data_IF_284637090395
#
_entry.id   IF_284637090395
#
_cell.length_a   1.000
_cell.length_b   1.000
_cell.length_c   1.000
_cell.angle_alpha   90.00
_cell.angle_beta   90.00
_cell.angle_gamma   90.00
#
_symmetry.space_group_name_H-M   'P 1'
#
loop_
_entity.id
_entity.type
_entity.pdbx_description
1 polymer ?
#
# COMPACT_ATOMS: atom_id res chain seq x y z
N UNK A 1 -13.90 -6.84 -42.59
CA UNK A 1 -14.38 -6.86 -41.06
C UNK A 1 -13.00 -7.84 -40.75
N UNK A 2 -12.26 -7.30 -39.59
CA UNK A 2 -11.72 -8.46 -38.80
C UNK A 2 -12.16 -9.42 -38.69
N UNK A 3 -12.15 -10.73 -38.77
CA UNK A 3 -12.46 -11.92 -37.90
C UNK A 3 -11.90 -12.64 -36.97
N UNK A 4 -12.39 -11.88 -35.34
CA UNK A 4 -11.86 -12.65 -34.26
C UNK A 4 -12.27 -14.14 -33.74
N UNK A 5 -11.65 -14.49 -33.90
CA UNK A 5 -11.84 -16.23 -32.89
C UNK A 5 -10.89 -16.49 -31.87
N UNK A 6 -11.92 -17.20 -30.76
CA UNK A 6 -11.42 -17.03 -29.17
C UNK A 6 -11.85 -18.56 -28.80
N UNK A 7 -11.07 -19.22 -28.30
CA UNK A 7 -10.81 -20.62 -28.34
C UNK A 7 -10.56 -20.85 -26.36
N UNK A 8 -11.84 -21.08 -25.74
CA UNK A 8 -11.96 -21.43 -24.20
C UNK A 8 -11.61 -22.95 -24.11
N UNK A 9 -10.47 -22.94 -23.48
CA UNK A 9 -10.41 -24.49 -23.22
C UNK A 9 -9.62 -24.77 -22.15
N UNK A 10 -10.51 -25.46 -20.82
CA UNK A 10 -10.29 -25.84 -19.53
C UNK A 10 -9.24 -26.59 -19.04
N UNK A 11 -8.35 -26.97 -19.67
CA UNK A 11 -7.05 -27.98 -19.98
C UNK A 11 -5.82 -27.15 -19.92
N UNK A 12 -6.20 -25.72 -20.79
CA UNK A 12 -5.12 -24.72 -20.72
C UNK A 12 -4.92 -23.48 -19.94
N UNK A 13 -5.31 -23.59 -18.16
CA UNK A 13 -5.55 -22.94 -17.28
C UNK A 13 -4.16 -22.27 -16.84
N UNK A 14 -4.41 -21.13 -16.85
CA UNK A 14 -3.14 -19.98 -16.62
C UNK A 14 -2.75 -20.34 -15.23
N UNK A 15 -4.10 -20.28 -13.98
CA UNK A 15 -3.35 -20.32 -13.03
C UNK A 15 -4.64 -20.09 -11.73
N UNK A 16 -5.00 -20.42 -10.55
CA UNK A 16 -5.91 -20.69 -9.60
C UNK A 16 -5.52 -18.70 -9.06
N UNK A 17 -6.75 -17.88 -9.42
CA UNK A 17 -7.09 -16.90 -9.12
C UNK A 17 -6.99 -16.29 -7.13
N UNK A 18 -5.61 -15.98 -6.95
CA UNK A 18 -6.29 -15.28 -5.58
C UNK A 18 -6.99 -14.03 -5.59
N UNK A 19 -7.77 -14.01 -4.97
CA UNK A 19 -8.52 -12.80 -4.82
C UNK A 19 -8.36 -11.71 -3.98
N UNK A 20 -7.33 -11.84 -3.61
CA UNK A 20 -6.12 -10.65 -3.51
C UNK A 20 -5.94 -9.70 -4.58
N UNK A 21 -6.06 -10.20 -6.31
CA UNK A 21 -6.16 -9.41 -7.24
C UNK A 21 -7.16 -8.39 -7.45
N UNK A 22 -8.34 -8.08 -6.70
CA UNK A 22 -9.73 -7.61 -6.37
C UNK A 22 -9.35 -6.91 -5.15
N UNK A 23 -8.04 -6.20 -5.26
CA UNK A 23 -7.72 -5.10 -3.66
C UNK A 23 -7.81 -3.81 -4.32
N UNK A 24 -7.79 -3.10 -3.29
CA UNK A 24 -8.18 -1.45 -3.53
C UNK A 24 -6.77 -0.83 -2.19
N UNK A 25 -6.74 0.59 -2.67
CA UNK A 25 -6.12 1.41 -1.71
C UNK A 25 -6.54 2.63 -1.03
N UNK A 26 -6.55 2.95 0.17
CA UNK A 26 -6.60 4.03 1.00
C UNK A 26 -5.54 4.67 1.29
N UNK A 27 -5.20 5.94 1.38
CA UNK A 27 -4.35 6.76 1.76
C UNK A 27 -5.07 7.84 2.21
N UNK A 28 -4.00 8.67 3.39
CA UNK A 28 -4.34 9.67 3.80
C UNK A 28 -4.23 11.20 2.31
N UNK A 29 -5.05 11.30 1.95
CA UNK A 29 -4.62 12.19 0.71
C UNK A 29 -6.30 12.63 0.48
N UNK A 30 -5.83 14.05 0.46
CA UNK A 30 -7.25 14.51 0.40
C UNK A 30 -8.61 14.26 0.69
N UNK A 31 -9.21 13.83 0.29
CA UNK A 31 -11.04 13.27 0.79
C UNK A 31 -11.26 11.81 0.93
N UNK A 32 -9.87 11.20 0.30
CA UNK A 32 -10.27 9.72 0.84
C UNK A 32 -10.54 9.32 1.84
N UNK A 33 -9.80 9.54 2.94
CA UNK A 33 -10.34 9.42 4.37
C UNK A 33 -11.29 10.10 5.18
N UNK A 34 -11.07 11.59 5.20
CA UNK A 34 -11.94 12.58 5.88
C UNK A 34 -12.86 13.43 4.98
N UNK A 35 -14.20 12.79 5.26
CA UNK A 35 -15.17 13.30 4.14
C UNK A 35 -15.48 12.38 2.92
N UNK A 36 -14.56 11.19 3.34
CA UNK A 36 -15.02 9.49 2.23
C UNK A 36 -15.20 8.65 2.93
N UNK A 37 -14.44 7.96 3.60
CA UNK A 37 -15.10 7.03 4.12
C UNK A 37 -14.63 7.14 5.33
N UNK A 38 -14.79 8.54 6.23
CA UNK A 38 -14.66 8.88 7.69
C UNK A 38 -15.26 9.94 7.82
N UNK A 39 -16.69 10.19 8.35
CA UNK A 39 -17.43 11.66 8.46
C UNK A 39 -18.20 11.79 9.33
N UNK A 40 -17.92 11.65 10.65
CA UNK A 40 -18.16 11.71 11.74
C UNK A 40 -19.95 12.86 12.57
N UNK A 41 -19.95 13.37 11.27
CA UNK A 41 -21.18 14.36 11.03
C UNK A 41 -22.05 14.23 9.83
N UNK A 42 -21.80 12.95 9.22
CA UNK A 42 -22.49 13.02 7.80
C UNK A 42 -23.73 11.83 8.56
N UNK A 43 -25.04 12.44 7.76
CA UNK A 43 -26.35 11.64 8.22
C UNK A 43 -26.45 10.18 8.11
N UNK A 44 -25.40 9.61 7.34
CA UNK A 44 -25.01 8.25 6.89
C UNK A 44 -24.19 7.80 7.78
N UNK A 45 -23.58 8.51 8.79
CA UNK A 45 -22.54 7.99 9.58
C UNK A 45 -23.18 6.90 10.66
N UNK A 46 -22.54 5.82 10.90
CA UNK A 46 -22.51 4.81 12.34
C UNK A 46 -21.88 5.80 13.66
N UNK A 47 -21.84 5.12 14.72
CA UNK A 47 -21.50 5.27 16.11
C UNK A 47 -19.77 5.66 15.80
N UNK A 48 -19.42 4.95 15.15
CA UNK A 48 -17.66 5.19 14.76
C UNK A 48 -17.52 6.98 14.03
N UNK A 49 -18.65 6.66 13.64
CA UNK A 49 -18.35 8.16 12.16
C UNK A 49 -18.07 7.64 10.91
N UNK A 50 -17.85 6.10 10.64
CA UNK A 50 -17.99 5.64 9.33
C UNK A 50 -19.24 5.84 8.55
N UNK A 51 -18.99 6.01 6.96
CA UNK A 51 -19.84 6.51 6.29
C UNK A 51 -20.87 4.95 5.83
N UNK A 52 -21.62 4.75 6.51
CA UNK A 52 -22.66 3.46 6.27
C UNK A 52 -22.72 3.34 4.38
N UNK A 53 -23.33 4.29 3.69
CA UNK A 53 -23.39 4.85 2.44
C UNK A 53 -21.85 4.31 1.65
N UNK A 54 -21.09 4.71 1.76
CA UNK A 54 -19.88 4.46 1.35
C UNK A 54 -19.11 3.12 1.55
N UNK A 55 -19.65 2.42 2.80
CA UNK A 55 -19.57 0.85 3.05
C UNK A 55 -20.46 0.08 2.36
N UNK A 56 -21.26 0.36 2.41
CA UNK A 56 -22.30 -0.27 1.17
C UNK A 56 -21.95 -0.41 -0.23
N UNK A 57 -21.29 0.93 -0.65
CA UNK A 57 -21.03 0.70 -2.10
C UNK A 57 -19.69 -0.24 -2.29
N UNK A 58 -18.80 0.25 -0.97
CA UNK A 58 -17.66 -0.63 -1.14
C UNK A 58 -17.91 -2.08 -1.08
N UNK A 59 -18.70 -2.63 -0.80
CA UNK A 59 -19.13 -3.86 -0.30
C UNK A 59 -19.82 -4.17 -1.39
N UNK A 60 -20.62 -3.77 -2.84
CA UNK A 60 -20.70 -3.52 -3.76
C UNK A 60 -20.07 -4.31 -4.75
N UNK A 61 -18.38 -3.19 -4.17
CA UNK A 61 -17.77 -3.56 -5.48
C UNK A 61 -16.79 -4.54 -4.77
N UNK A 62 -16.98 -4.93 -4.09
CA UNK A 62 -16.49 -6.49 -3.62
C UNK A 62 -14.55 -6.21 -3.53
N UNK A 63 -14.17 -5.41 -3.12
CA UNK A 63 -13.02 -5.47 -3.04
C UNK A 63 -12.31 -7.04 -2.14
N UNK A 64 -11.07 -7.45 -2.03
CA UNK A 64 -10.97 -8.62 -0.79
C UNK A 64 -9.63 -7.93 -0.10
N UNK A 65 -8.57 -7.24 0.00
CA UNK A 65 -7.66 -6.39 0.80
C UNK A 65 -7.57 -4.63 0.13
N UNK A 66 -7.66 -4.12 1.55
CA UNK A 66 -7.11 -2.54 1.28
C UNK A 66 -6.04 -2.40 1.95
N UNK A 67 -4.74 -1.69 1.00
CA UNK A 67 -3.92 -0.67 1.46
C UNK A 67 -3.80 0.34 1.86
N UNK A 68 -3.14 0.27 3.47
CA UNK A 68 -3.41 1.67 4.26
C UNK A 68 -1.70 1.68 4.78
N UNK A 69 -1.42 2.66 5.41
CA UNK A 69 -2.18 4.57 5.52
C UNK A 69 -1.58 4.91 4.59
N UNK A 70 -0.98 4.48 2.92
CA UNK A 70 -1.24 5.26 2.07
C UNK A 70 0.23 4.58 0.97
N UNK A 71 0.35 5.23 -0.30
CA UNK A 71 1.49 5.49 -0.82
C UNK A 71 2.48 6.47 -0.20
N UNK A 72 2.46 7.55 -0.70
CA UNK A 72 3.80 8.99 -0.15
C UNK A 72 3.53 9.15 0.97
N UNK A 73 2.42 9.51 1.70
CA UNK A 73 2.09 9.84 3.30
C UNK A 73 2.64 8.76 4.09
N UNK A 74 2.75 7.55 4.12
CA UNK A 74 3.20 6.73 4.67
C UNK A 74 4.88 7.06 5.09
N UNK A 75 5.57 7.08 4.22
CA UNK A 75 6.93 7.59 4.16
C UNK A 75 7.19 8.92 5.16
N UNK A 76 6.52 9.98 5.69
CA UNK A 76 6.97 10.75 6.38
C UNK A 76 5.73 10.53 7.56
N UNK A 77 5.30 9.78 7.83
CA UNK A 77 4.31 9.28 8.84
C UNK A 77 4.86 8.17 10.47
N UNK A 78 3.96 8.90 11.51
CA UNK A 78 4.23 8.18 12.61
C UNK A 78 2.90 7.57 12.99
N UNK A 79 3.32 6.05 12.95
CA UNK A 79 1.64 5.33 13.63
C UNK A 79 1.18 5.37 14.84
N UNK A 80 1.97 5.82 15.72
CA UNK A 80 1.62 6.09 17.29
C UNK A 80 0.58 7.36 17.65
N UNK A 81 0.86 8.23 16.42
CA UNK A 81 -0.08 9.80 16.33
C UNK A 81 -1.08 9.24 16.23
N UNK A 82 -1.78 8.02 15.12
CA UNK A 82 -2.69 7.69 14.90
C UNK A 82 -3.44 6.37 16.04
N UNK A 83 -3.29 6.43 16.98
CA UNK A 83 -3.41 5.49 18.02
C UNK A 83 -3.43 5.89 19.20
N UNK A 84 -4.72 4.77 20.03
CA UNK A 84 -4.94 5.63 21.49
C UNK A 84 -5.93 6.95 21.46
N UNK A 85 -6.35 7.64 22.92
CA UNK A 85 -7.72 8.70 22.99
C UNK A 85 -7.25 9.54 21.87
N UNK A 86 -8.60 9.74 20.90
CA UNK A 86 -8.66 11.11 19.88
C UNK A 86 -7.67 12.36 20.39
N UNK A 87 -8.39 12.89 21.48
CA UNK A 87 -7.96 13.92 21.98
C UNK A 87 -6.50 14.02 22.36
N UNK A 88 -5.79 12.80 22.56
CA UNK A 88 -4.66 13.13 22.77
C UNK A 88 -3.27 13.11 21.78
N UNK A 89 -4.44 12.64 20.04
CA UNK A 89 -3.60 12.59 18.79
C UNK A 89 -3.04 13.94 18.35
N UNK A 90 -1.73 13.85 17.96
CA UNK A 90 -1.36 15.31 17.43
C UNK A 90 -1.31 15.59 16.31
N UNK A 91 -2.16 16.76 15.66
CA UNK A 91 -2.22 17.19 14.18
C UNK A 91 -0.72 17.27 13.82
N UNK A 92 -0.81 17.11 12.62
CA UNK A 92 1.48 16.44 11.94
C UNK A 92 0.30 17.29 10.18
N UNK A 93 1.64 18.10 10.06
CA UNK A 93 2.07 18.48 8.21
C UNK A 93 2.19 17.07 7.48
N UNK A 94 1.35 17.00 6.73
CA UNK A 94 1.59 15.72 5.68
C UNK A 94 2.61 16.31 4.88
N UNK A 95 3.71 16.10 4.55
CA UNK A 95 4.74 16.51 3.23
C UNK A 95 4.30 16.03 1.94
N UNK A 96 3.81 15.00 2.20
CA UNK A 96 3.35 14.65 0.64
C UNK A 96 2.19 15.53 -0.25
N UNK A 97 1.47 15.41 0.40
CA UNK A 97 0.20 16.00 -0.11
C UNK A 97 -0.06 17.28 0.35
N UNK A 98 0.93 17.98 1.22
CA UNK A 98 0.88 19.39 1.80
C UNK A 98 -0.40 19.78 2.28
N UNK A 99 -0.92 19.30 3.10
CA UNK A 99 -2.46 19.19 4.09
C UNK A 99 -1.69 18.80 5.40
N UNK A 100 -2.98 19.29 6.41
CA UNK A 100 -2.78 19.02 8.05
C UNK A 100 -3.35 17.75 7.91
N UNK A 101 -2.78 16.59 8.52
CA UNK A 101 -3.15 15.26 8.84
C UNK A 101 -3.67 15.57 10.70
N UNK A 102 -5.33 15.30 10.74
CA UNK A 102 -5.21 15.71 12.22
C UNK A 102 -5.20 14.27 13.28
N UNK A 103 -5.02 13.07 12.20
CA UNK A 103 -5.05 12.11 12.80
C UNK A 103 -6.18 11.48 13.58
N UNK A 104 -7.09 12.12 13.71
CA UNK A 104 -8.32 11.16 14.01
C UNK A 104 -9.06 10.32 13.98
N UNK A 105 -8.12 9.83 12.23
CA UNK A 105 -8.38 7.79 11.94
C UNK A 105 -6.92 7.64 11.59
N UNK A 106 -6.62 6.56 12.34
CA UNK A 106 -5.75 5.67 12.27
C UNK A 106 -5.78 4.44 12.40
N UNK A 107 -5.15 3.44 12.68
CA UNK A 107 -4.77 1.53 12.47
C UNK A 107 -5.85 1.68 12.72
N UNK A 108 -6.27 1.85 14.53
CA UNK A 108 -7.47 0.80 14.47
C UNK A 108 -8.77 1.22 14.48
N UNK A 109 -9.36 2.01 13.90
CA UNK A 109 -10.52 2.74 13.31
C UNK A 109 -10.36 2.08 11.79
N UNK A 110 -9.12 2.00 11.05
CA UNK A 110 -9.00 1.30 9.60
C UNK A 110 -9.20 0.40 9.85
N UNK A 111 -8.84 -0.72 10.88
CA UNK A 111 -9.19 -1.89 11.26
C UNK A 111 -10.67 -2.70 11.41
N UNK A 112 -10.87 -1.64 12.44
CA UNK A 112 -12.31 -1.83 12.10
C UNK A 112 -13.07 -1.42 11.28
N UNK A 113 -13.01 -0.32 10.35
CA UNK A 113 -13.77 -0.42 9.16
C UNK A 113 -13.40 -1.42 8.06
N UNK A 114 -12.25 -1.88 8.12
CA UNK A 114 -12.44 -3.37 7.52
C UNK A 114 -13.24 -4.27 7.76
N UNK A 115 -12.71 -4.43 8.87
CA UNK A 115 -14.38 -5.60 9.36
C UNK A 115 -15.57 -5.13 8.77
N UNK A 116 -15.84 -4.28 9.21
CA UNK A 116 -17.04 -3.53 8.32
C UNK A 116 -17.33 -3.70 7.45
N UNK A 117 -16.38 -3.61 6.42
CA UNK A 117 -16.59 -3.59 4.82
C UNK A 117 -16.12 -5.15 4.48
N UNK A 118 -15.89 -6.01 5.29
CA UNK A 118 -15.70 -7.57 4.68
C UNK A 118 -14.36 -7.74 4.12
N UNK A 119 -13.01 -6.82 4.49
CA UNK A 119 -11.96 -6.86 3.51
C UNK A 119 -10.76 -7.04 4.66
N UNK A 120 -9.80 -7.77 4.29
CA UNK A 120 -8.69 -7.89 4.83
C UNK A 120 -7.42 -6.91 4.78
N UNK A 121 -6.84 -6.14 5.72
CA UNK A 121 -6.19 -5.25 5.85
C UNK A 121 -4.78 -5.11 5.65
N UNK A 122 -3.75 -4.05 4.59
CA UNK A 122 -2.70 -4.63 3.81
C UNK A 122 -2.19 -3.40 4.73
N UNK A 123 -1.78 -3.29 5.47
CA UNK A 123 -0.32 -2.39 6.26
C UNK A 123 1.18 -2.00 5.82
N UNK A 124 1.28 -0.93 5.34
CA UNK A 124 2.40 -0.14 5.10
C UNK A 124 3.51 0.09 6.66
N UNK A 125 4.56 0.05 6.51
CA UNK A 125 5.48 0.61 7.27
C UNK A 125 6.31 1.91 6.69
N UNK A 126 6.73 3.11 7.79
CA UNK A 126 7.21 4.19 7.04
C UNK A 126 8.74 3.73 7.32
N UNK A 127 9.70 3.45 6.04
CA UNK A 127 11.23 3.30 5.75
C UNK A 127 11.46 4.77 5.38
N UNK A 128 11.01 5.73 4.87
CA UNK A 128 11.79 7.26 4.44
C UNK A 128 12.10 7.54 5.46
N UNK A 129 11.56 8.62 6.54
CA UNK A 129 12.05 8.88 7.89
C UNK A 129 12.48 7.91 9.02
N UNK A 130 11.76 6.88 9.27
CA UNK A 130 11.90 6.07 10.54
C UNK A 130 12.60 4.31 9.76
N UNK A 131 12.46 3.30 10.44
CA UNK A 131 13.20 2.39 9.66
C UNK A 131 13.08 1.12 10.74
N UNK A 132 13.87 -0.37 10.52
CA UNK A 132 13.37 -1.57 11.06
C UNK A 132 12.98 -1.82 12.56
N UNK A 133 13.47 -0.94 13.68
CA UNK A 133 12.95 -1.24 15.15
C UNK A 133 11.60 -0.79 15.08
N UNK A 134 10.87 0.08 14.14
CA UNK A 134 9.52 1.19 14.09
C UNK A 134 8.87 0.14 13.61
N UNK A 135 9.31 -0.34 12.55
CA UNK A 135 8.29 -1.35 11.44
C UNK A 135 7.83 -2.60 12.13
N UNK A 136 8.91 -3.14 13.30
CA UNK A 136 8.84 -4.12 14.23
C UNK A 136 8.08 -3.79 15.55
N UNK A 137 7.85 -2.34 16.15
CA UNK A 137 7.05 -1.96 17.12
C UNK A 137 5.82 -2.45 16.59
N UNK A 138 5.64 -1.98 15.45
CA UNK A 138 4.22 -1.59 15.04
C UNK A 138 3.39 -2.64 14.64
N UNK A 139 4.34 -3.86 13.99
CA UNK A 139 3.75 -4.91 13.97
C UNK A 139 3.39 -5.78 15.69
N UNK A 140 4.17 -5.83 16.77
CA UNK A 140 4.42 -6.09 17.77
C UNK A 140 2.81 -5.74 18.33
N UNK A 141 2.78 -4.01 18.20
CA UNK A 141 1.34 -3.56 18.23
C UNK A 141 0.01 -4.35 17.66
N UNK A 142 0.27 -4.48 16.32
CA UNK A 142 -0.43 -4.75 15.86
C UNK A 142 -1.31 -6.53 16.07
N UNK A 143 0.00 -7.07 16.30
CA UNK A 143 -0.20 -8.55 16.02
C UNK A 143 -0.17 -9.56 17.42
N UNK A 144 0.74 -9.29 18.24
CA UNK A 144 1.64 -9.78 19.48
C UNK A 144 0.11 -9.86 19.93
N UNK A 145 -0.12 -11.19 21.15
CA UNK A 145 -1.51 -11.51 21.51
C UNK A 145 -1.29 -10.41 22.81
N UNK A 146 -0.10 -10.41 23.81
CA UNK A 146 -0.55 -9.95 25.42
C UNK A 146 1.03 -9.87 25.81
N UNK A 147 0.58 -9.62 26.91
CA UNK A 147 1.66 -9.12 27.84
C UNK A 147 3.49 -8.26 27.63
N UNK A 148 3.35 -7.91 26.42
CA UNK A 148 4.52 -6.66 26.09
C UNK A 148 4.13 -5.17 26.29
N UNK A 149 4.90 -4.13 26.46
CA UNK A 149 4.26 -3.03 26.19
C UNK A 149 3.28 -2.37 25.01
N UNK A 150 3.62 -3.04 23.85
CA UNK A 150 3.23 -2.27 22.70
C UNK A 150 1.73 -3.15 22.65
N UNK A 151 1.58 -4.27 23.21
CA UNK A 151 0.60 -5.30 22.41
C UNK A 151 -0.50 -4.64 24.12
N UNK A 152 0.07 -4.80 25.50
CA UNK A 152 -0.88 -3.86 26.33
C UNK A 152 -1.52 -2.59 26.19
N UNK A 153 -0.46 -2.20 24.87
CA UNK A 153 -0.50 -0.76 24.45
C UNK A 153 -2.16 -0.71 23.81
N UNK A 154 -2.28 -1.68 22.63
CA UNK A 154 -3.09 -2.04 22.24
C UNK A 154 -3.93 -2.35 22.96
N UNK A 155 -4.47 -3.01 24.10
CA UNK A 155 -5.16 -3.74 24.54
C UNK A 155 -5.85 -1.95 25.47
N UNK A 156 -5.05 -1.33 25.77
CA UNK A 156 -5.10 -0.47 27.31
C UNK A 156 -6.07 1.12 25.48
N UNK A 157 -5.95 0.90 24.43
CA UNK A 157 -6.53 1.51 23.10
C UNK A 157 -8.38 1.41 23.59
N UNK A 158 -8.70 -0.14 23.92
CA UNK A 158 -9.93 -0.57 23.47
C UNK A 158 -9.83 -1.81 22.73
N UNK A 159 -8.61 -2.66 22.25
CA UNK A 159 -8.29 -3.37 20.87
C UNK A 159 -7.68 -4.42 21.78
N UNK A 160 -8.05 -5.54 22.80
CA UNK A 160 -7.84 -6.69 23.23
C UNK A 160 -7.54 -7.66 22.57
N UNK A 161 -7.53 -8.39 21.56
CA UNK A 161 -7.47 -9.16 20.69
C UNK A 161 -6.73 -8.59 19.31
N UNK A 162 -5.31 -9.55 18.73
CA UNK A 162 -4.79 -8.76 17.88
C UNK A 162 -5.29 -8.37 16.62
N UNK A 163 -4.87 -7.26 15.59
CA UNK A 163 -5.50 -7.09 14.77
C UNK A 163 -4.85 -8.29 13.72
N UNK A 164 -3.97 -9.00 13.37
CA UNK A 164 -3.84 -9.89 13.09
C UNK A 164 -3.65 -10.24 11.95
N UNK A 165 -2.61 -8.58 11.41
CA UNK A 165 -2.64 -8.29 9.74
C UNK A 165 -1.60 -9.32 9.59
N UNK A 166 -1.89 -9.72 8.02
CA UNK A 166 -0.95 -10.33 6.92
C UNK A 166 -0.70 -9.73 6.56
N UNK A 167 -0.95 -8.98 5.67
CA UNK A 167 0.09 -8.75 4.48
C UNK A 167 0.48 -7.50 5.30
N UNK A 168 1.80 -7.38 4.93
CA UNK A 168 2.68 -5.45 4.91
C UNK A 168 3.82 -5.24 3.96
N UNK A 169 3.57 -3.73 3.21
CA UNK A 169 4.44 -2.87 2.90
C UNK A 169 5.70 -2.81 3.48
N UNK A 170 6.78 -2.74 3.10
CA UNK A 170 8.37 -1.85 3.10
C UNK A 170 8.08 -0.92 2.66
N UNK A 171 7.76 0.46 3.00
CA UNK A 171 7.26 1.50 2.46
C UNK A 171 6.52 1.63 1.31
N UNK A 172 7.22 2.88 0.78
CA UNK A 172 6.71 3.09 -1.01
C UNK A 172 7.23 3.59 -1.50
N UNK A 173 7.53 3.80 -2.93
CA UNK A 173 8.21 3.78 -4.01
C UNK A 173 9.28 5.03 -3.67
N UNK A 174 10.73 4.36 -3.01
CA UNK A 174 11.38 4.62 -2.39
C UNK A 174 12.30 5.35 -3.92
N UNK A 175 12.07 4.67 -4.55
CA UNK A 175 13.25 5.37 -5.83
C UNK A 175 12.25 6.56 -6.42
N UNK A 176 11.37 7.05 -6.52
CA UNK A 176 10.96 8.52 -7.38
C UNK A 176 11.93 9.57 -6.22
N UNK A 177 12.26 10.65 -6.83
CA UNK A 177 12.63 11.60 -6.68
C UNK A 177 11.31 12.84 -5.58
N UNK A 178 10.24 12.39 -6.28
CA UNK A 178 8.84 12.88 -5.03
C UNK A 178 9.26 12.61 -3.83
N UNK A 179 9.71 11.63 -3.87
CA UNK A 179 9.42 10.52 -2.22
C UNK A 179 10.29 10.91 -1.19
N UNK A 180 9.22 11.50 -0.16
CA UNK A 180 9.83 11.37 1.43
C UNK A 180 10.60 10.33 1.81
N UNK A 181 12.35 10.91 2.03
CA UNK A 181 13.11 9.93 2.29
C UNK A 181 13.82 9.23 1.01
N UNK A 182 13.77 9.42 0.08
CA UNK A 182 13.67 8.86 -1.28
C UNK A 182 15.41 7.90 -1.23
N UNK A 183 15.78 6.61 -1.76
CA UNK A 183 16.55 5.87 -1.40
C UNK A 183 17.33 5.37 -2.75
N UNK A 184 18.52 5.44 -2.85
CA UNK A 184 19.02 4.08 -3.48
C UNK A 184 18.51 2.87 -3.88
N UNK A 185 18.75 1.76 -5.34
CA UNK A 185 18.26 0.65 -4.97
C UNK A 185 18.81 -0.15 -3.61
N UNK A 186 19.92 0.37 -3.23
CA UNK A 186 21.15 -0.20 -2.59
C UNK A 186 20.69 0.01 -1.08
N UNK A 187 20.49 0.97 -1.14
CA UNK A 187 20.68 1.69 0.62
C UNK A 187 18.63 0.91 1.17
N UNK A 188 17.61 1.49 0.10
CA UNK A 188 16.37 0.58 0.19
C UNK A 188 16.14 -0.85 0.47
N UNK A 189 17.12 -1.43 -0.25
CA UNK A 189 17.02 -3.39 -0.35
C UNK A 189 17.98 -3.43 0.95
N UNK A 190 18.38 -2.84 1.76
CA UNK A 190 19.43 -2.58 2.81
C UNK A 190 18.13 -2.31 4.02
N UNK A 191 17.42 -1.47 4.45
CA UNK A 191 17.02 -1.00 4.80
C UNK A 191 15.24 -2.14 5.09
N UNK A 192 14.67 -2.02 3.85
CA UNK A 192 13.68 -3.59 3.45
C UNK A 192 14.04 -4.56 4.10
N UNK A 193 15.70 -5.18 3.97
CA UNK A 193 15.75 -6.58 4.49
C UNK A 193 16.01 -6.29 6.15
N UNK A 194 16.48 -5.48 6.68
CA UNK A 194 16.77 -5.35 8.16
C UNK A 194 15.29 -4.80 8.96
N UNK A 195 13.82 -4.58 8.25
CA UNK A 195 12.70 -4.26 8.46
C UNK A 195 11.66 -5.41 8.19
N UNK A 196 11.64 -6.30 7.33
CA UNK A 196 11.36 -7.19 7.15
C UNK A 196 11.47 -8.66 7.92
N UNK A 197 13.40 -8.47 8.25
CA UNK A 197 13.93 -9.65 9.31
C UNK A 197 13.05 -9.76 10.39
N UNK A 198 12.89 -8.20 11.42
CA UNK A 198 12.61 -8.26 12.60
C UNK A 198 11.20 -8.05 12.60
N UNK A 199 10.77 -7.99 11.72
CA UNK A 199 9.43 -8.09 11.69
C UNK A 199 8.31 -9.58 11.79
N UNK A 200 9.39 -10.46 10.71
CA UNK A 200 9.18 -12.25 10.68
C UNK A 200 9.38 -12.86 11.61
N UNK A 201 10.81 -12.13 12.94
CA UNK A 201 11.05 -12.56 14.30
C UNK A 201 9.67 -12.31 14.91
N UNK A 202 9.21 -10.97 14.90
CA UNK A 202 7.70 -10.97 15.43
C UNK A 202 6.62 -11.93 15.00
N UNK A 203 6.59 -11.77 14.18
CA UNK A 203 5.23 -12.77 13.34
C UNK A 203 5.92 -13.29 12.43
N UNK A 204 5.93 -14.83 12.31
CA UNK A 204 7.26 -15.43 10.77
C UNK A 204 5.38 -15.61 10.00
N UNK A 205 4.40 -15.39 10.76
CA UNK A 205 3.17 -16.02 9.33
C UNK A 205 2.74 -14.57 8.25
N UNK A 206 3.81 -13.65 8.70
CA UNK A 206 3.17 -12.44 7.61
C UNK A 206 3.95 -12.40 6.06
N UNK A 207 3.30 -12.32 5.58
CA UNK A 207 3.80 -11.95 4.01
C UNK A 207 4.21 -10.68 3.86
N UNK A 208 5.57 -10.30 3.17
CA UNK A 208 5.60 -9.38 3.24
C UNK A 208 5.97 -7.98 1.70
N UNK A 209 5.88 -7.19 1.23
CA UNK A 209 5.95 -6.88 -0.09
C UNK A 209 7.37 -5.97 0.00
N UNK A 210 8.53 -5.76 -1.25
CA UNK A 210 9.37 -4.76 -1.15
C UNK A 210 8.76 -4.27 -2.51
N UNK A 211 9.37 -3.05 -1.98
CA UNK A 211 9.01 -1.57 -3.86
C UNK A 211 9.93 -2.00 -4.51
N UNK A 212 8.86 -2.10 -5.97
CA UNK A 212 9.40 -1.66 -6.77
C UNK A 212 9.75 -0.61 -7.25
N UNK A 213 9.81 -0.10 -8.85
CA UNK A 213 10.37 0.85 -9.46
C UNK A 213 8.72 1.49 -9.45
N UNK A 214 8.31 2.98 -9.37
CA UNK A 214 7.44 3.56 -8.92
C UNK A 214 6.56 3.61 -10.47
N UNK A 215 7.19 2.92 -11.68
CA UNK A 215 6.32 3.11 -12.68
C UNK A 215 7.65 2.58 -13.53
N UNK A 216 7.05 1.67 -15.21
CA UNK A 216 7.89 1.07 -15.80
C UNK A 216 8.88 2.31 -16.59
N UNK A 217 8.67 3.45 -16.62
CA UNK A 217 9.49 4.47 -17.17
C UNK A 217 10.30 5.34 -16.57
N UNK A 218 11.02 4.63 -15.11
CA UNK A 218 11.51 5.22 -14.15
C UNK A 218 13.17 4.56 -14.43
N UNK A 219 14.06 5.56 -14.57
CA UNK A 219 15.20 5.27 -14.84
C UNK A 219 16.28 4.24 -14.51
N UNK A 220 15.70 4.26 -13.13
CA UNK A 220 15.98 2.81 -12.71
C UNK A 220 15.49 1.31 -12.82
N UNK A 221 14.12 1.20 -13.22
CA UNK A 221 13.42 0.08 -13.62
C UNK A 221 14.00 -0.95 -14.18
N UNK A 222 14.17 -2.02 -13.55
CA UNK A 222 14.87 -3.40 -13.86
C UNK A 222 15.68 -3.66 -12.96
N UNK A 223 16.77 -2.19 -12.82
CA UNK A 223 18.02 -2.57 -11.98
C UNK A 223 17.66 -2.18 -10.48
N UNK A 224 16.45 -1.45 -9.88
CA UNK A 224 15.92 -1.33 -8.93
C UNK A 224 15.82 -2.52 -8.72
N UNK A 225 14.48 -3.31 -9.08
CA UNK A 225 14.16 -4.54 -8.20
C UNK A 225 15.16 -5.62 -8.43
N UNK A 226 15.83 -5.70 -9.14
CA UNK A 226 17.24 -6.73 -9.59
C UNK A 226 18.08 -6.55 -8.36
N UNK A 227 18.78 -5.21 -8.11
CA UNK A 227 19.44 -5.15 -6.66
C UNK A 227 18.61 -4.79 -5.16
N UNK A 228 17.27 -4.51 -5.32
CA UNK A 228 16.83 -4.47 -4.25
C UNK A 228 16.56 -6.15 -4.04
N UNK A 229 16.44 -6.76 -4.68
CA UNK A 229 15.90 -8.23 -4.93
C UNK A 229 17.56 -9.01 -4.24
N UNK A 230 18.75 -8.44 -4.54
CA UNK A 230 19.72 -9.26 -4.19
C UNK A 230 19.93 -8.76 -2.57
N UNK A 231 19.26 -8.12 -2.13
CA UNK A 231 19.55 -7.95 -0.49
C UNK A 231 18.43 -8.70 0.35
N UNK A 232 17.04 -8.30 -0.24
CA UNK A 232 16.14 -8.94 0.14
C UNK A 232 15.38 -10.00 0.15
N UNK A 233 15.78 -10.73 -0.72
CA UNK A 233 15.13 -11.98 -1.30
C UNK A 233 14.49 -12.96 -0.51
N UNK A 234 15.64 -13.19 0.59
CA UNK A 234 15.03 -14.21 1.97
C UNK A 234 13.89 -14.15 2.74
N UNK A 235 13.12 -12.39 2.45
CA UNK A 235 12.49 -12.20 3.72
C UNK A 235 11.60 -11.19 2.58
N UNK A 236 11.95 -11.60 1.61
CA UNK A 236 10.32 -10.68 0.18
C UNK A 236 9.67 -11.85 0.26
N UNK A 237 8.33 -12.08 0.28
CA UNK A 237 7.57 -12.19 -0.65
C UNK A 237 6.99 -12.20 -2.13
N UNK A 238 6.97 -10.47 -2.03
CA UNK A 238 6.53 -10.25 -3.04
C UNK A 238 7.45 -8.62 -3.47
N UNK A 239 7.20 -8.28 -4.77
CA UNK A 239 7.44 -6.95 -5.33
C UNK A 239 6.24 -6.03 -5.90
N UNK A 240 6.38 -4.76 -5.13
CA UNK A 240 5.24 -4.40 -5.90
C UNK A 240 5.25 -3.31 -7.27
N UNK A 241 4.41 -3.20 -8.18
CA UNK A 241 4.38 -2.66 -9.38
C UNK A 241 3.55 -1.48 -9.41
N UNK A 242 3.46 -0.73 -10.06
CA UNK A 242 2.65 0.94 -9.75
C UNK A 242 2.61 0.87 -11.19
N UNK A 243 1.33 1.73 -11.74
CA UNK A 243 1.21 1.98 -13.25
C UNK A 243 -0.13 2.88 -13.21
N UNK A 244 0.10 4.32 -13.56
CA UNK A 244 -0.68 4.98 -14.13
C UNK A 244 -1.02 5.87 -15.47
N UNK A 245 -2.63 5.11 -15.89
CA UNK A 245 -2.32 5.82 -17.17
C UNK A 245 -3.09 7.01 -17.31
N UNK A 246 -2.73 7.49 -18.43
CA UNK A 246 -2.73 8.93 -18.96
C UNK A 246 -3.34 9.15 -20.15
N UNK A 247 -4.17 10.16 -20.95
CA UNK A 247 -4.60 10.08 -21.78
C UNK A 247 -4.12 12.05 -22.39
N UNK A 248 -3.33 12.12 -22.53
CA UNK A 248 -3.17 13.44 -23.01
C UNK A 248 -3.20 13.72 -23.69
N UNK A 249 -3.17 12.97 -25.11
CA UNK A 249 -3.48 13.35 -26.60
C UNK A 249 -4.91 13.57 -26.73
N UNK A 250 -6.19 12.74 -25.97
CA UNK A 250 -7.14 12.69 -26.26
C UNK A 250 -7.44 11.61 -27.24
N UNK A 251 -6.80 10.71 -27.54
CA UNK A 251 -7.08 9.79 -28.68
C UNK A 251 -7.38 8.31 -27.52
N UNK A 252 -8.73 7.79 -27.93
CA UNK A 252 -9.32 6.91 -27.59
C UNK A 252 -8.13 5.46 -27.50
N UNK A 253 -8.15 5.33 -29.03
CA UNK A 253 -7.12 4.18 -29.85
C UNK A 253 -5.73 3.81 -29.09
N UNK A 254 -4.98 5.38 -28.67
CA UNK A 254 -3.79 5.06 -27.91
C UNK A 254 -3.71 4.87 -26.66
N UNK A 255 -5.04 5.31 -25.80
CA UNK A 255 -5.31 5.05 -24.72
C UNK A 255 -5.97 3.66 -24.33
N UNK A 256 -6.79 3.08 -25.46
CA UNK A 256 -6.85 1.71 -24.77
C UNK A 256 -5.72 0.67 -25.23
N UNK A 257 -4.87 0.85 -26.35
CA UNK A 257 -3.51 0.10 -26.28
C UNK A 257 -2.58 0.32 -25.03
N UNK A 258 -2.65 1.24 -24.21
CA UNK A 258 -1.84 0.99 -22.65
C UNK A 258 -2.31 -0.37 -22.18
N UNK A 259 -3.07 -1.43 -22.15
CA UNK A 259 -3.21 -2.68 -21.65
C UNK A 259 -1.53 -3.21 -21.91
N UNK A 260 -1.38 -2.98 -22.95
CA UNK A 260 0.28 -3.86 -23.89
C UNK A 260 1.18 -3.32 -23.11
N UNK A 261 1.25 -2.03 -22.37
CA UNK A 261 2.32 -1.84 -21.42
C UNK A 261 2.51 -2.51 -20.07
N UNK A 262 1.26 -2.93 -19.74
CA UNK A 262 0.65 -3.64 -18.36
C UNK A 262 1.22 -4.68 -18.36
N UNK A 263 1.15 -5.38 -19.59
CA UNK A 263 1.41 -6.86 -20.28
C UNK A 263 3.19 -7.07 -19.85
N UNK A 264 3.79 -6.07 -20.70
CA UNK A 264 4.95 -6.21 -20.72
C UNK A 264 5.62 -5.42 -19.51
N UNK A 265 5.23 -4.58 -18.41
CA UNK A 265 5.48 -4.60 -17.42
C UNK A 265 5.54 -5.28 -16.12
N UNK A 266 4.48 -6.47 -16.58
CA UNK A 266 4.20 -7.93 -15.65
C UNK A 266 5.70 -8.59 -16.15
N UNK A 267 5.41 -8.71 -17.63
CA UNK A 267 6.57 -10.01 -17.91
C UNK A 267 8.19 -9.30 -17.83
N UNK A 268 8.45 -8.03 -17.79
CA UNK A 268 9.83 -8.16 -17.32
C UNK A 268 10.02 -7.51 -16.04
N UNK A 269 9.51 -7.47 -15.21
CA UNK A 269 9.54 -7.49 -13.65
C UNK A 269 9.37 -8.75 -13.49
N UNK A 270 8.59 -10.00 -13.84
CA UNK A 270 8.94 -11.33 -13.84
C UNK A 270 10.84 -12.10 -13.88
N UNK A 271 10.77 -11.23 -15.37
CA UNK A 271 12.43 -11.73 -15.52
C UNK A 271 12.85 -11.24 -15.17
N UNK A 272 13.28 -10.09 -14.25
CA UNK A 272 13.79 -9.47 -13.21
C UNK A 272 13.96 -10.52 -11.89
N UNK A 273 12.56 -10.70 -11.31
CA UNK A 273 12.54 -11.94 -9.93
C UNK A 273 13.08 -13.05 -10.20
N UNK A 274 13.15 -13.57 -11.18
CA UNK A 274 13.69 -15.15 -12.24
C UNK A 274 14.96 -15.18 -12.34
N UNK A 275 15.58 -14.02 -12.47
CA UNK A 275 17.32 -13.45 -12.36
C UNK A 275 17.26 -13.98 -11.55
N UNK A 276 17.05 -13.01 -10.43
CA UNK A 276 17.81 -12.96 -9.08
C UNK A 276 17.53 -14.44 -8.49
N UNK A 277 16.13 -14.91 -8.81
CA UNK A 277 15.66 -16.45 -8.16
C UNK A 277 17.20 -17.57 -8.61
N UNK A 278 17.32 -17.29 -9.91
CA UNK A 278 18.36 -18.35 -10.61
C UNK A 278 20.01 -17.81 -9.93
N UNK A 279 20.01 -16.82 -10.15
CA UNK A 279 21.58 -16.25 -9.45
C UNK A 279 21.78 -17.00 -7.84
N UNK A 280 20.53 -16.71 -7.03
CA UNK A 280 20.35 -17.29 -5.62
C UNK A 280 20.78 -18.64 -5.54
N UNK A 281 20.09 -19.41 -6.49
CA UNK A 281 19.69 -21.00 -6.56
C UNK A 281 18.44 -21.22 -5.74
N UNK A 282 17.33 -20.24 -5.85
CA UNK A 282 16.49 -20.63 -4.67
C UNK A 282 15.08 -21.14 -5.55
N UNK A 283 14.26 -21.94 -4.74
CA UNK A 283 13.12 -22.65 -4.89
C UNK A 283 12.29 -21.65 -4.52
N UNK A 284 11.99 -20.52 -3.99
CA UNK A 284 10.90 -19.60 -3.50
C UNK A 284 10.88 -19.24 -4.92
N UNK A 285 9.87 -18.55 -5.56
CA UNK A 285 9.49 -17.39 -6.50
C UNK A 285 9.21 -16.10 -5.95
N UNK A 286 9.55 -15.35 -6.58
CA UNK A 286 9.12 -14.26 -5.46
C UNK A 286 7.32 -13.71 -6.36
N UNK A 287 7.03 -13.32 -5.82
CA UNK A 287 5.00 -13.13 -6.20
C UNK A 287 4.87 -11.73 -6.89
N UNK A 288 4.03 -10.73 -7.61
CA UNK A 288 3.55 -9.78 -7.89
C UNK A 288 2.68 -9.18 -6.94
N UNK A 289 2.84 -8.08 -6.68
CA UNK A 289 1.91 -7.04 -5.69
C UNK A 289 1.33 -5.81 -6.76
N UNK A 290 0.28 -6.35 -7.68
CA UNK A 290 0.12 -4.75 -8.53
C UNK A 290 -0.55 -3.82 -7.52
N UNK A 291 -0.10 -2.81 -6.69
CA UNK A 291 -1.00 -2.51 -5.19
C UNK A 291 -1.08 -1.15 -5.60
N UNK A 292 -0.89 -0.43 -6.50
CA UNK A 292 -1.00 0.68 -7.30
C UNK A 292 -1.65 0.68 -8.37
N UNK A 293 -2.73 0.64 -9.31
CA UNK A 293 -3.57 0.51 -10.60
C UNK A 293 -4.58 1.36 -10.86
N UNK A 294 -4.54 2.25 -11.83
CA UNK A 294 -5.67 3.36 -12.19
C UNK A 294 -5.34 3.99 -13.43
N UNK A 295 -6.51 4.91 -13.45
CA UNK A 295 -6.28 5.97 -14.81
C UNK A 295 -6.58 7.22 -13.98
N UNK A 296 -4.81 7.78 -14.14
CA UNK A 296 -5.18 9.00 -12.99
C UNK A 296 -4.26 9.95 -14.25
N UNK A 297 -5.59 10.96 -14.53
CA UNK A 297 -4.67 12.29 -15.43
C UNK A 297 -5.40 13.55 -15.37
N UNK A 298 -7.15 13.65 -14.26
CA UNK A 298 -7.96 14.99 -15.26
C UNK A 298 -7.27 15.90 -13.47
N UNK A 299 -6.96 15.74 -12.50
CA UNK A 299 -6.81 16.59 -11.44
C UNK A 299 -5.22 15.92 -10.96
N UNK A 300 -3.94 16.47 -11.63
CA UNK A 300 -2.46 16.16 -11.19
C UNK A 300 -1.68 17.55 -11.32
N UNK A 301 -2.44 18.77 -11.61
CA UNK A 301 -1.59 19.88 -11.90
C UNK A 301 -0.72 19.70 -10.28
N UNK A 302 0.24 20.54 -9.84
CA UNK A 302 0.67 20.99 -8.81
C UNK A 302 -0.63 21.81 -7.74
N UNK A 303 -1.56 22.26 -8.14
CA UNK A 303 -2.66 23.21 -7.75
C UNK A 303 -3.52 22.28 -7.78
N UNK A 304 -3.79 20.83 -7.92
CA UNK A 304 -4.96 19.84 -7.52
C UNK A 304 -4.27 18.83 -6.16
N UNK A 305 -2.82 19.10 -6.47
CA UNK A 305 -2.03 18.00 -5.67
C UNK A 305 -1.70 18.56 -3.93
N UNK A 306 -1.44 20.18 -4.49
CA UNK A 306 -1.49 20.70 -3.04
C UNK A 306 -1.97 22.26 -2.56
N UNK A 307 -2.32 22.61 -1.95
CA UNK A 307 -3.33 23.77 -1.47
C UNK A 307 -2.62 24.35 -0.33
N UNK A 308 -2.82 25.93 -0.68
CA UNK A 308 -2.07 26.80 0.14
C UNK A 308 -2.90 26.61 2.02
N UNK A 309 -1.70 26.81 2.66
CA UNK A 309 -2.16 27.06 4.31
C UNK A 309 -2.26 25.36 4.31
N UNK A 310 -1.94 24.22 4.21
CA UNK A 310 -2.19 22.72 4.66
C UNK A 310 -3.19 22.78 5.42
N UNK A 311 -4.16 22.64 4.36
CA UNK A 311 -5.58 22.29 4.94
C UNK A 311 -6.20 21.07 5.49
N UNK A 312 -6.76 21.19 6.51
CA UNK A 312 -7.05 19.72 6.08
C UNK A 312 -8.16 19.22 5.59
N UNK A 313 -7.93 18.01 4.32
CA UNK A 313 -8.45 17.24 3.81
C UNK A 313 -9.24 18.13 2.57
N UNK A 314 -8.14 18.38 2.01
CA UNK A 314 -8.58 19.17 0.54
C UNK A 314 -9.14 19.15 -0.28
N UNK A 315 -9.96 19.84 -1.25
CA UNK A 315 -10.43 19.44 -2.34
C UNK A 315 -10.03 19.29 -3.81
#
# INVERSE_FOLDING_TARGET
>A
MSNVEIVVDADFAVSRIDRRLFGSFVEHLGRCVYTGIFEPGHPTADGHGFRRDVLDLVRELGPTIIRYPGGNFMSGYRWENGVGPVSARPQQLDLAWFSTEPNTFGTNEFIEWCKLAGTEPMLGVNLGTRGPDEARAYLEYCNHPGGTALSDLRAAHGYREPHAVKFWCLGNEMDGPWQIGQKTATEYGRIAKGAARLMKWVDPTIEVSACGSSEPFMPTFGEWEYEVLNHAYEVADFVSLHIYYKNPYKDVQEFLANAEIMDRYIGDTLSVCDAVRAKRRAAKRIMLSFDEWNVWYKAREESDLAKPGWPVAPR
#
